data_IF_563501294469
#
_entry.id   IF_563501294469
#
_cell.length_a   1.000
_cell.length_b   1.000
_cell.length_c   1.000
_cell.angle_alpha   90.00
_cell.angle_beta   90.00
_cell.angle_gamma   90.00
#
_symmetry.space_group_name_H-M   'P 1'
#
loop_
_entity.id
_entity.type
_entity.pdbx_description
1 polymer ?
#
# COMPACT_ATOMS: atom_id res chain seq x y z
N UNK A 1 -47.06 65.18 31.10
CA UNK A 1 -47.09 64.83 32.94
C UNK A 1 -47.11 63.26 32.79
N UNK A 2 -46.26 62.86 33.32
CA UNK A 2 -46.08 61.20 34.04
C UNK A 2 -46.20 60.22 32.51
N UNK A 3 -44.91 59.58 33.00
CA UNK A 3 -44.55 58.04 33.00
C UNK A 3 -45.03 57.35 32.25
N UNK A 4 -44.46 56.05 31.77
CA UNK A 4 -43.52 54.92 32.36
C UNK A 4 -42.15 54.02 31.35
N UNK A 5 -40.99 54.22 31.68
CA UNK A 5 -40.26 53.50 32.06
C UNK A 5 -40.70 51.64 31.04
N UNK A 6 -40.00 51.08 30.21
CA UNK A 6 -39.28 49.93 30.00
C UNK A 6 -37.92 50.03 29.63
N UNK A 7 -37.24 49.61 30.79
CA UNK A 7 -36.34 48.39 30.51
C UNK A 7 -35.58 47.50 29.29
N UNK A 8 -34.04 48.30 29.71
CA UNK A 8 -32.84 46.75 29.34
C UNK A 8 -33.55 46.04 28.21
N UNK A 9 -32.19 45.91 27.15
CA UNK A 9 -31.26 44.68 26.91
C UNK A 9 -30.40 45.24 26.14
N UNK A 10 -29.21 44.76 26.96
CA UNK A 10 -27.99 44.37 26.50
C UNK A 10 -28.06 43.19 25.55
N UNK A 11 -27.69 43.89 24.44
CA UNK A 11 -27.38 42.09 23.08
C UNK A 11 -26.51 42.13 22.45
N UNK A 12 -25.44 41.33 22.73
CA UNK A 12 -24.40 41.20 22.27
C UNK A 12 -24.52 39.81 21.73
N UNK A 13 -24.53 39.99 20.48
CA UNK A 13 -24.46 38.43 19.59
C UNK A 13 -23.14 38.43 18.41
N UNK A 14 -22.78 37.82 18.69
CA UNK A 14 -21.57 37.81 17.72
C UNK A 14 -21.85 36.74 15.93
N UNK A 15 -22.07 37.52 14.95
CA UNK A 15 -21.82 37.13 14.03
C UNK A 15 -20.24 36.03 13.62
N UNK A 16 -20.35 34.20 14.20
CA UNK A 16 -19.48 33.40 13.89
C UNK A 16 -19.17 33.79 12.11
N UNK A 17 -17.51 33.43 11.85
CA UNK A 17 -16.97 33.52 10.43
C UNK A 17 -17.29 31.68 10.64
N UNK A 18 -17.87 31.38 10.05
CA UNK A 18 -18.23 29.83 9.31
C UNK A 18 -16.83 30.05 8.13
N UNK A 19 -15.89 29.64 8.41
CA UNK A 19 -14.56 28.85 7.49
C UNK A 19 -15.16 27.19 7.41
N UNK A 20 -16.31 27.14 6.70
CA UNK A 20 -15.86 25.96 6.10
C UNK A 20 -15.00 25.31 5.53
N UNK A 21 -13.76 25.32 5.55
CA UNK A 21 -12.41 24.68 5.27
C UNK A 21 -12.92 23.15 5.38
N UNK A 22 -13.42 22.19 4.20
CA UNK A 22 -13.85 20.93 4.18
C UNK A 22 -11.80 20.37 4.01
N UNK A 23 -11.50 20.42 4.79
CA UNK A 23 -10.51 19.63 5.19
C UNK A 23 -10.89 18.05 4.92
N UNK A 24 -10.92 17.58 3.52
CA UNK A 24 -10.40 16.48 2.85
C UNK A 24 -9.55 15.86 3.03
N UNK A 25 -9.71 14.80 4.56
CA UNK A 25 -8.33 14.49 4.83
C UNK A 25 -7.55 13.50 4.06
N UNK A 26 -6.17 13.76 3.59
CA UNK A 26 -5.18 13.40 3.38
C UNK A 26 -4.57 12.30 4.02
N UNK A 27 -5.49 11.41 4.60
CA UNK A 27 -5.12 9.84 4.88
C UNK A 27 -4.89 9.26 3.68
N UNK A 28 -3.79 8.98 3.47
CA UNK A 28 -3.29 8.29 2.33
C UNK A 28 -4.16 6.64 2.79
N UNK A 29 -5.21 6.01 2.20
CA UNK A 29 -5.46 5.07 2.05
C UNK A 29 -4.29 4.36 1.82
N UNK A 30 -4.90 2.91 2.35
CA UNK A 30 -3.60 2.02 1.96
C UNK A 30 -3.73 1.48 0.79
N UNK A 31 -2.86 1.36 -0.68
CA UNK A 31 -2.73 0.73 -1.55
C UNK A 31 -3.71 -0.24 -1.56
N UNK A 32 -4.65 -0.77 -2.82
CA UNK A 32 -5.65 -2.09 -2.92
C UNK A 32 -4.58 -3.27 -3.08
N UNK A 33 -3.76 -3.21 -3.81
CA UNK A 33 -2.80 -4.44 -3.40
C UNK A 33 -1.50 -4.79 -2.13
N UNK A 34 -1.32 -3.47 -1.48
CA UNK A 34 -0.79 -3.36 0.15
C UNK A 34 -2.15 -4.45 0.55
N UNK A 35 -3.36 -4.32 0.79
CA UNK A 35 -4.51 -4.53 1.29
C UNK A 35 -4.79 -5.71 1.03
N UNK A 36 -4.37 -6.57 -0.20
CA UNK A 36 -4.38 -7.71 -0.45
C UNK A 36 -3.10 -8.38 -0.04
N UNK A 37 -2.17 -8.12 -0.39
CA UNK A 37 -0.83 -8.41 0.18
C UNK A 37 -0.79 -9.13 1.51
N UNK A 38 -1.39 -8.04 2.27
CA UNK A 38 -1.76 -8.65 4.02
C UNK A 38 -2.84 -9.38 4.21
N UNK A 39 -4.06 -9.52 3.45
CA UNK A 39 -4.47 -10.70 3.14
C UNK A 39 -4.19 -11.86 2.99
N UNK A 40 -3.01 -12.06 1.97
CA UNK A 40 -2.70 -13.68 1.40
C UNK A 40 -1.54 -13.64 2.89
N UNK A 41 -1.15 -12.95 3.49
CA UNK A 41 0.18 -12.77 4.34
C UNK A 41 1.38 -12.60 3.76
N UNK A 42 1.56 -12.10 2.78
CA UNK A 42 2.74 -11.97 1.81
C UNK A 42 3.83 -10.63 2.45
N UNK A 43 2.96 -9.92 3.31
CA UNK A 43 4.01 -9.07 3.95
C UNK A 43 4.69 -9.46 5.31
N UNK A 44 4.27 -10.48 5.66
CA UNK A 44 4.81 -11.23 6.71
C UNK A 44 6.69 -12.17 6.32
N UNK A 45 7.02 -11.71 5.58
CA UNK A 45 8.23 -11.83 4.94
C UNK A 45 8.95 -10.79 4.05
N UNK A 46 7.89 -9.68 2.84
CA UNK A 46 8.42 -8.92 2.18
C UNK A 46 8.65 -7.85 3.01
N UNK A 47 7.83 -7.71 3.71
CA UNK A 47 7.96 -6.47 4.94
C UNK A 47 6.82 -5.34 4.84
N UNK A 48 6.49 -5.01 6.02
CA UNK A 48 4.89 -4.07 5.78
C UNK A 48 4.57 -3.10 4.40
N UNK A 49 5.67 -2.54 4.31
CA UNK A 49 5.76 -1.67 3.52
C UNK A 49 6.72 -1.98 1.72
N UNK A 50 7.16 -3.66 1.91
CA UNK A 50 7.83 -4.17 0.95
C UNK A 50 9.75 -3.92 1.58
N UNK A 51 9.97 -3.57 2.17
CA UNK A 51 11.14 -3.58 2.76
C UNK A 51 12.28 -4.86 2.49
N UNK A 52 11.50 -5.62 2.57
CA UNK A 52 11.95 -7.08 2.76
C UNK A 52 12.15 -8.06 4.21
N UNK A 53 13.07 -8.56 4.18
CA UNK A 53 13.03 -9.22 5.57
C UNK A 53 13.32 -11.08 5.21
N UNK A 54 12.89 -11.64 5.55
CA UNK A 54 13.00 -13.59 5.25
C UNK A 54 12.33 -13.21 3.56
N UNK A 55 11.72 -12.68 3.04
CA UNK A 55 11.94 -12.25 1.64
C UNK A 55 12.80 -11.21 0.78
N UNK A 56 13.32 -11.30 -0.39
CA UNK A 56 13.23 -10.16 -0.74
C UNK A 56 12.34 -8.92 -0.83
N UNK A 57 13.17 -7.86 -0.77
CA UNK A 57 12.67 -6.33 -0.52
C UNK A 57 11.52 -6.06 -1.91
N UNK A 58 10.47 -5.72 -2.33
CA UNK A 58 9.41 -5.27 -3.19
C UNK A 58 10.24 -3.96 -3.87
N UNK A 59 10.65 -3.38 -2.96
CA UNK A 59 11.16 -1.57 -3.07
C UNK A 59 12.08 -1.86 -4.50
N UNK A 60 11.99 -0.82 -5.66
CA UNK A 60 13.61 -1.40 -6.40
C UNK A 60 13.38 -2.63 -7.23
N UNK A 61 12.41 -3.64 -6.86
CA UNK A 61 12.29 -4.42 -7.36
C UNK A 61 11.87 -4.48 -8.80
N UNK A 62 11.12 -4.37 -9.65
CA UNK A 62 10.15 -4.02 -10.50
C UNK A 62 11.14 -3.80 -11.76
N UNK A 63 10.93 -4.10 -12.76
CA UNK A 63 12.54 -3.83 -13.77
C UNK A 63 13.73 -4.11 -13.52
N UNK A 64 13.71 -4.42 -11.89
CA UNK A 64 15.45 -4.99 -11.92
C UNK A 64 15.70 -5.99 -12.80
N UNK A 65 16.83 -5.81 -12.65
CA UNK A 65 17.79 -7.97 -13.41
C UNK A 65 18.37 -8.16 -11.42
N UNK A 66 17.91 -9.73 -11.42
CA UNK A 66 18.18 -10.31 -10.33
C UNK A 66 19.06 -11.64 -10.90
N UNK A 67 19.97 -12.01 -10.43
CA UNK A 67 20.75 -13.44 -10.21
C UNK A 67 19.84 -14.52 -9.86
N UNK A 68 19.60 -15.36 -10.56
CA UNK A 68 19.32 -16.52 -10.17
C UNK A 68 20.31 -17.44 -9.32
N UNK A 69 19.60 -18.75 -8.64
CA UNK A 69 20.69 -19.67 -8.01
C UNK A 69 21.66 -20.43 -9.05
N UNK A 70 20.86 -20.66 -9.98
CA UNK A 70 21.88 -21.09 -11.38
C UNK A 70 22.58 -20.69 -11.62
N UNK A 71 22.65 -18.90 -11.54
CA UNK A 71 23.63 -18.27 -12.12
C UNK A 71 23.60 -17.42 -13.31
N UNK A 72 21.85 -17.91 -14.02
CA UNK A 72 21.24 -17.15 -14.81
C UNK A 72 20.79 -16.08 -14.47
N UNK A 73 20.42 -14.99 -15.45
CA UNK A 73 19.71 -13.80 -15.27
C UNK A 73 18.54 -13.63 -15.39
N UNK A 74 17.38 -12.31 -14.60
CA UNK A 74 16.05 -12.90 -15.05
C UNK A 74 15.70 -11.05 -14.78
N UNK A 75 15.36 -10.44 -15.82
CA UNK A 75 14.24 -8.79 -15.78
C UNK A 75 13.04 -9.41 -14.38
N UNK A 76 12.81 -8.46 -13.73
CA UNK A 76 12.15 -8.50 -13.03
C UNK A 76 10.64 -7.81 -13.45
N UNK A 77 10.07 -8.39 -14.38
CA UNK A 77 8.97 -7.96 -15.13
C UNK A 77 7.59 -8.58 -14.69
N UNK A 78 6.15 -8.14 -15.42
CA UNK A 78 5.05 -8.80 -14.89
C UNK A 78 5.16 -9.97 -14.60
N UNK A 79 5.67 -11.12 -15.66
CA UNK A 79 5.55 -12.49 -15.94
C UNK A 79 6.60 -13.05 -14.88
N UNK A 80 7.77 -12.44 -14.81
CA UNK A 80 8.38 -12.97 -13.54
C UNK A 80 7.90 -12.98 -12.29
N UNK A 81 7.10 -11.82 -11.88
CA UNK A 81 6.05 -11.90 -11.08
C UNK A 81 4.70 -12.59 -10.57
N UNK A 82 4.27 -13.02 -11.80
CA UNK A 82 2.96 -13.93 -11.95
C UNK A 82 3.54 -15.40 -11.80
N UNK A 83 5.39 -15.64 -11.95
CA UNK A 83 5.31 -16.57 -12.17
C UNK A 83 6.14 -17.05 -10.63
N UNK A 84 6.59 -15.85 -10.38
CA UNK A 84 7.39 -16.11 -8.73
C UNK A 84 5.64 -16.15 -7.37
N UNK A 85 4.73 -15.81 -7.66
CA UNK A 85 3.47 -16.53 -6.94
C UNK A 85 3.29 -17.76 -7.19
N UNK A 86 2.61 -17.92 -8.42
CA UNK A 86 2.23 -19.29 -8.89
C UNK A 86 2.94 -19.77 -8.80
N UNK A 87 4.80 -20.20 -9.45
CA UNK A 87 5.21 -21.34 -9.32
C UNK A 87 6.74 -21.08 -8.66
N UNK A 88 6.76 -20.12 -7.16
CA UNK A 88 7.63 -19.74 -6.87
C UNK A 88 9.23 -20.51 -7.01
N UNK A 89 9.13 -21.65 -6.73
CA UNK A 89 10.37 -22.29 -6.92
C UNK A 89 11.00 -22.53 -8.36
N UNK A 90 10.43 -21.50 -9.65
CA UNK A 90 10.82 -21.49 -10.96
C UNK A 90 12.01 -20.67 -11.46
N UNK A 91 12.03 -19.83 -10.65
CA UNK A 91 12.90 -18.58 -10.61
C UNK A 91 14.01 -17.91 -9.18
N UNK A 92 14.40 -18.55 -8.73
CA UNK A 92 14.83 -18.14 -7.06
C UNK A 92 15.90 -17.57 -7.00
N UNK A 93 15.69 -16.19 -6.84
CA UNK A 93 16.95 -15.33 -7.07
C UNK A 93 17.83 -15.88 -5.88
N UNK A 94 19.42 -15.80 -6.56
CA UNK A 94 20.36 -15.99 -5.40
C UNK A 94 20.53 -14.88 -3.67
N UNK A 95 20.64 -15.68 -3.12
CA UNK A 95 20.45 -15.43 -1.57
C UNK A 95 19.33 -15.89 -1.31
N UNK A 96 18.11 -16.21 -1.71
CA UNK A 96 16.94 -16.40 -1.39
C UNK A 96 17.10 -17.94 -0.60
N UNK A 97 16.99 -18.22 1.06
CA UNK A 97 17.22 -19.38 1.67
C UNK A 97 15.77 -19.89 1.89
N UNK A 98 14.60 -19.35 1.99
CA UNK A 98 13.82 -19.47 2.66
C UNK A 98 12.51 -19.76 1.73
N UNK A 99 12.28 -21.13 1.00
CA UNK A 99 11.10 -21.23 -0.38
C UNK A 99 9.85 -20.23 0.19
N UNK A 100 9.25 -19.35 -0.90
CA UNK A 100 8.15 -18.69 -1.12
C UNK A 100 6.94 -19.90 -0.93
N UNK A 101 5.85 -20.22 -0.18
CA UNK A 101 5.17 -20.86 -0.17
C UNK A 101 4.04 -19.83 -1.39
N UNK A 102 3.25 -21.70 -2.44
CA UNK A 102 2.36 -21.15 -2.87
C UNK A 102 0.98 -20.75 -2.12
N UNK A 103 0.11 -20.16 -1.89
CA UNK A 103 -1.16 -19.77 -1.98
C UNK A 103 -2.25 -19.92 -2.88
N UNK A 104 -3.16 -21.12 -3.01
CA UNK A 104 -3.71 -21.18 -3.57
C UNK A 104 -5.00 -20.18 -3.59
N UNK A 105 -5.29 -19.64 -2.73
CA UNK A 105 -6.29 -18.71 -2.53
C UNK A 105 -6.37 -17.28 -3.01
N UNK A 106 -5.17 -16.91 -3.22
CA UNK A 106 -4.55 -15.90 -4.56
C UNK A 106 -5.43 -16.20 -5.93
N UNK A 107 -6.47 -15.23 -5.96
CA UNK A 107 -6.88 -15.21 -7.59
C UNK A 107 -6.59 -14.55 -8.41
N UNK A 108 -6.17 -14.33 -9.58
CA UNK A 108 -5.72 -13.85 -10.98
C UNK A 108 -6.36 -12.59 -10.32
N UNK A 109 -7.06 -12.00 -10.53
CA UNK A 109 -7.67 -10.44 -10.53
C UNK A 109 -6.62 -9.87 -9.43
N UNK A 110 -7.07 -10.97 -7.52
CA UNK A 110 -6.06 -9.72 -7.08
C UNK A 110 -4.49 -10.26 -7.05
N UNK A 111 -4.08 -11.48 -7.70
CA UNK A 111 -2.62 -11.12 -8.00
C UNK A 111 -2.48 -10.20 -8.90
N UNK A 112 -2.88 -9.41 -9.79
CA UNK A 112 -2.47 -8.59 -10.72
C UNK A 112 -2.85 -7.25 -9.62
N UNK A 113 -3.88 -6.94 -8.81
CA UNK A 113 -3.77 -5.97 -8.65
C UNK A 113 -2.31 -5.91 -7.10
N UNK A 114 -2.32 -6.91 -6.31
CA UNK A 114 -0.56 -7.07 -5.77
C UNK A 114 0.46 -6.58 -6.53
N UNK A 115 0.74 -6.99 -8.18
CA UNK A 115 1.96 -7.04 -8.95
C UNK A 115 1.90 -4.78 -8.88
N UNK A 116 0.32 -4.40 -9.21
CA UNK A 116 0.36 -2.89 -9.38
C UNK A 116 0.82 -2.68 -8.47
N UNK A 117 1.07 -3.01 -7.17
CA UNK A 117 1.30 -2.21 -5.92
C UNK A 117 2.91 -2.74 -5.73
N UNK A 118 3.27 -3.60 -6.12
CA UNK A 118 4.89 -4.22 -6.12
C UNK A 118 5.65 -2.80 -7.11
N UNK A 119 5.12 -2.86 -8.57
CA UNK A 119 5.42 -2.08 -9.34
C UNK A 119 5.36 -0.35 -9.01
N UNK A 120 4.73 -0.08 -8.09
CA UNK A 120 4.30 1.28 -7.22
C UNK A 120 5.60 1.03 -6.63
N UNK A 121 6.09 -0.16 -6.19
CA UNK A 121 7.39 0.34 -4.70
C UNK A 121 8.61 0.80 -5.74
N UNK A 122 8.58 0.21 -7.23
CA UNK A 122 10.13 0.46 -8.08
C UNK A 122 10.36 1.79 -7.99
N UNK A 123 9.79 3.15 -7.88
CA UNK A 123 10.63 4.26 -7.44
C UNK A 123 10.47 4.91 -6.28
N UNK A 124 10.56 3.58 -5.27
CA UNK A 124 10.04 4.80 -3.79
C UNK A 124 11.29 4.40 -3.07
#
# INVERSE_FOLDING_TARGET
MRVDLRLLAAGAVAAAVTVLASCGQGSEREPAGQTLARKYACLSCHGQNGEGGTGPAWKGLYGSTVTLQDGSTAVVDDEYLRTSVINPSAQIPQGVTVPMPVNPNVTPEDLETIIEYIKSLANA
#
